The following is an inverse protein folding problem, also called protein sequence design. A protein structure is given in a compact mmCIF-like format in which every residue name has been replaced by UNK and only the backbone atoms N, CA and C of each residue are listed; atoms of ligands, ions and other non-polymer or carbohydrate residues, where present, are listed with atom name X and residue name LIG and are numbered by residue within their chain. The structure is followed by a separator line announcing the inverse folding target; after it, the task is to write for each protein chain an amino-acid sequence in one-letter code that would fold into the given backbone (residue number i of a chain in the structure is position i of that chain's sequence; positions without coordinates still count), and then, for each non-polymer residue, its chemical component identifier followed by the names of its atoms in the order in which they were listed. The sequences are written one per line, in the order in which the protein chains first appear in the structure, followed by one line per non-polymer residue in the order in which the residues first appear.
data_IF_035840699352
#
_entry.id   IF_035840699352
#
_cell.length_a   1.000
_cell.length_b   1.000
_cell.length_c   1.000
_cell.angle_alpha   90.00
_cell.angle_beta   90.00
_cell.angle_gamma   90.00
#
_symmetry.space_group_name_H-M   'P 1'
#
loop_
_entity.id
_entity.type
_entity.pdbx_description
1 polymer ?
#
# COMPACT_ATOMS: atom_id res chain seq x y z
N UNK A 1 9.28 30.04 10.59
CA UNK A 1 8.09 28.51 10.48
C UNK A 1 7.04 29.74 9.35
N UNK A 2 6.61 28.77 8.39
CA UNK A 2 6.58 28.85 7.40
C UNK A 2 4.23 29.37 6.82
N UNK A 3 4.11 28.76 8.34
CA UNK A 3 2.67 29.55 8.72
C UNK A 3 2.64 29.63 10.31
N UNK A 4 1.83 31.10 10.79
CA UNK A 4 1.47 30.85 11.98
C UNK A 4 0.50 30.88 13.01
N UNK A 5 0.00 29.82 12.77
CA UNK A 5 -0.95 28.84 13.04
C UNK A 5 -0.80 26.96 13.77
N UNK A 6 -1.34 27.00 14.90
CA UNK A 6 -1.00 25.18 14.96
C UNK A 6 -1.44 24.70 13.87
N UNK A 7 -0.36 23.22 13.82
CA UNK A 7 -0.94 22.53 12.42
C UNK A 7 -2.57 21.99 12.75
N UNK A 8 -2.83 21.37 14.14
CA UNK A 8 -4.47 21.09 14.48
C UNK A 8 -5.23 21.88 13.76
N UNK A 9 -4.81 23.60 14.42
CA UNK A 9 -5.73 24.52 13.93
C UNK A 9 -5.96 24.41 12.36
N UNK A 10 -5.07 24.32 11.56
CA UNK A 10 -5.00 24.38 9.84
C UNK A 10 -5.68 23.12 9.47
N UNK A 11 -5.96 21.89 10.24
CA UNK A 11 -6.17 20.67 10.05
C UNK A 11 -7.44 20.78 10.32
N UNK A 12 -8.41 21.52 11.23
CA UNK A 12 -9.66 21.32 11.30
C UNK A 12 -10.52 22.90 10.26
N UNK A 13 -9.24 23.14 9.78
CA UNK A 13 -10.28 24.64 9.02
C UNK A 13 -11.16 23.89 8.22
N UNK A 14 -12.37 24.47 7.79
CA UNK A 14 -13.88 23.61 7.06
C UNK A 14 -12.23 23.53 5.68
N UNK A 15 -11.69 24.12 4.88
CA UNK A 15 -11.48 24.43 3.69
C UNK A 15 -10.43 22.87 3.64
N UNK A 16 -9.69 22.96 4.53
CA UNK A 16 -8.78 21.87 4.63
C UNK A 16 -8.86 20.41 5.00
N UNK A 17 -10.43 20.50 5.81
CA UNK A 17 -11.02 19.04 6.13
C UNK A 17 -12.05 18.56 4.90
N UNK A 18 -12.43 19.65 4.37
CA UNK A 18 -13.34 19.11 3.20
C UNK A 18 -12.46 18.25 1.87
N UNK A 19 -11.66 18.96 1.56
CA UNK A 19 -10.49 18.24 1.01
C UNK A 19 -10.09 16.82 1.57
N UNK A 20 -9.90 17.28 2.71
CA UNK A 20 -9.34 15.99 3.43
C UNK A 20 -10.15 14.95 3.05
N UNK A 21 -11.51 15.02 3.95
CA UNK A 21 -12.59 14.73 3.58
C UNK A 21 -13.14 13.84 2.24
N UNK A 22 -12.46 14.57 1.18
CA UNK A 22 -13.15 14.63 -0.72
C UNK A 22 -11.61 13.53 -0.77
N UNK A 23 -10.47 13.56 -0.52
CA UNK A 23 -9.60 12.79 -0.95
C UNK A 23 -9.45 11.29 0.10
N UNK A 24 -10.05 11.23 1.14
CA UNK A 24 -10.28 10.12 2.08
C UNK A 24 -10.27 8.59 0.75
N UNK A 25 -9.75 7.76 1.07
CA UNK A 25 -10.25 6.51 0.35
C UNK A 25 -11.27 5.94 1.12
N UNK A 26 -11.62 4.59 0.09
CA UNK A 26 -12.94 4.21 0.93
C UNK A 26 -14.18 4.39 0.52
N UNK A 27 -14.64 5.94 -0.21
CA UNK A 27 -16.07 6.34 -0.60
C UNK A 27 -16.12 5.29 -1.42
N UNK A 28 -15.63 5.08 -2.26
CA UNK A 28 -15.90 4.29 -3.70
C UNK A 28 -15.44 2.63 -3.61
N UNK A 29 -15.96 1.73 -3.60
CA UNK A 29 -15.78 0.88 -3.70
C UNK A 29 -15.02 0.09 -5.36
N UNK A 30 -13.58 -0.24 -5.33
CA UNK A 30 -13.43 -0.88 -7.02
C UNK A 30 -13.89 -1.82 -7.21
N UNK A 31 -14.17 -1.56 -8.93
CA UNK A 31 -14.66 -3.15 -9.69
C UNK A 31 -13.93 -3.78 -9.89
N UNK A 32 -12.63 -3.66 -9.68
CA UNK A 32 -11.32 -4.84 -9.89
C UNK A 32 -10.59 -5.14 -8.76
N UNK A 33 -10.13 -6.06 -8.72
CA UNK A 33 -10.07 -6.87 -7.57
C UNK A 33 -8.41 -6.07 -6.89
N UNK A 34 -8.20 -5.78 -5.82
CA UNK A 34 -7.00 -4.73 -5.04
C UNK A 34 -6.12 -5.78 -4.32
N UNK A 35 -5.14 -5.25 -4.61
CA UNK A 35 -3.70 -5.58 -3.81
C UNK A 35 -3.04 -4.49 -2.76
N UNK A 36 -3.27 -4.71 -1.41
CA UNK A 36 -2.98 -3.60 -0.79
C UNK A 36 -1.24 -4.26 0.39
N UNK A 37 -0.86 -3.35 1.00
CA UNK A 37 0.59 -4.13 1.51
C UNK A 37 0.86 -2.93 2.49
N UNK A 38 1.08 -3.11 3.72
CA UNK A 38 1.83 -1.94 4.62
C UNK A 38 2.02 -2.32 5.73
N UNK A 39 3.27 -1.66 6.13
CA UNK A 39 3.79 -2.19 7.53
C UNK A 39 3.52 -1.81 8.63
N UNK A 40 3.40 -3.15 9.84
CA UNK A 40 3.07 -3.12 10.73
C UNK A 40 3.42 -1.81 12.01
N UNK A 41 4.56 -1.98 11.85
CA UNK A 41 5.14 -0.82 12.24
C UNK A 41 5.86 0.48 11.60
N UNK A 42 4.92 0.80 10.83
CA UNK A 42 4.54 2.28 10.04
C UNK A 42 4.91 3.19 11.02
N UNK A 43 6.05 4.39 10.55
CA UNK A 43 5.77 5.35 12.04
C UNK A 43 5.65 6.71 11.48
N UNK A 44 5.08 6.85 10.27
CA UNK A 44 4.86 7.92 9.28
C UNK A 44 2.93 7.49 9.05
N UNK A 45 2.95 6.38 8.70
CA UNK A 45 1.24 6.36 8.29
C UNK A 45 0.83 5.52 9.31
N UNK A 46 -0.65 5.28 10.24
CA UNK A 46 -0.97 4.55 10.57
C UNK A 46 -1.82 3.50 9.60
N UNK A 47 -0.92 2.40 10.39
CA UNK A 47 -1.56 1.17 9.48
C UNK A 47 -3.44 0.91 9.83
N UNK A 48 -3.45 1.36 10.89
CA UNK A 48 -5.51 1.32 11.05
C UNK A 48 -6.01 2.06 10.16
N UNK A 49 -5.12 3.11 9.45
CA UNK A 49 -6.11 4.02 8.21
C UNK A 49 -6.39 2.57 6.78
N UNK A 50 -5.19 2.00 6.30
CA UNK A 50 -5.48 0.75 5.75
C UNK A 50 -6.15 -0.37 6.14
N UNK A 51 -6.18 -1.14 7.22
CA UNK A 51 -7.21 -1.65 7.83
C UNK A 51 -8.53 -1.31 7.76
N UNK A 52 -8.72 -0.28 7.83
CA UNK A 52 -10.29 0.17 6.94
C UNK A 52 -10.59 0.08 5.53
N UNK A 53 -9.41 0.52 5.41
CA UNK A 53 -9.46 1.06 3.63
C UNK A 53 -10.20 -0.83 2.97
N UNK A 54 -8.94 -1.57 3.48
CA UNK A 54 -9.43 -2.95 3.78
C UNK A 54 -10.70 -3.45 3.60
N UNK A 55 -11.02 -2.96 5.18
CA UNK A 55 -12.71 -3.51 5.69
C UNK A 55 -13.46 -2.70 4.70
N UNK A 56 -13.86 -1.75 4.19
CA UNK A 56 -14.47 -1.07 3.58
C UNK A 56 -14.89 -1.02 2.09
N UNK A 57 -13.61 -1.89 1.58
CA UNK A 57 -13.24 -2.47 -0.31
C UNK A 57 -13.96 -3.38 0.00
N UNK A 58 -13.65 -4.55 1.03
CA UNK A 58 -14.15 -5.85 0.84
C UNK A 58 -15.67 -5.54 1.76
N UNK A 59 -16.50 -4.98 2.20
CA UNK A 59 -17.53 -5.14 2.20
C UNK A 59 -18.50 -4.25 1.37
N UNK A 60 -17.73 -3.50 0.25
CA UNK A 60 -18.44 -3.00 -0.86
C UNK A 60 -18.47 -4.37 -1.43
N UNK A 61 -17.88 -5.05 -1.48
CA UNK A 61 -17.68 -6.20 -2.86
C UNK A 61 -16.21 -6.45 -3.75
N UNK A 62 -15.10 -5.47 -3.15
CA UNK A 62 -14.07 -5.69 -4.01
C UNK A 62 -13.53 -6.98 -3.52
N UNK A 63 -12.80 -7.82 -4.11
CA UNK A 63 -11.63 -8.85 -3.90
C UNK A 63 -10.30 -8.55 -3.44
N UNK A 64 -10.29 -8.25 -2.14
CA UNK A 64 -9.05 -7.58 -1.49
C UNK A 64 -8.22 -8.46 -1.25
N UNK A 65 -7.34 -8.76 -1.77
CA UNK A 65 -5.07 -9.13 -1.35
C UNK A 65 -4.76 -8.32 -0.17
N UNK A 66 -4.75 -8.51 0.81
CA UNK A 66 -4.30 -7.26 1.76
C UNK A 66 -2.91 -8.05 3.19
N UNK A 67 -1.61 -7.32 2.73
CA UNK A 67 -0.63 -8.11 3.51
C UNK A 67 -0.07 -6.95 4.44
N UNK A 68 0.19 -7.35 5.73
CA UNK A 68 0.15 -6.75 6.62
C UNK A 68 2.32 -6.90 6.98
N UNK A 69 2.96 -5.97 6.79
CA UNK A 69 4.54 -6.37 6.81
C UNK A 69 5.11 -6.64 8.29
N UNK A 70 5.29 -7.44 8.79
CA UNK A 70 6.27 -6.95 10.28
C UNK A 70 6.98 -6.66 10.34
N UNK A 71 8.21 -6.79 9.69
CA UNK A 71 9.54 -6.56 9.21
C UNK A 71 10.18 -5.53 9.13
N UNK A 72 9.28 -4.64 7.99
CA UNK A 72 10.02 -3.43 7.34
C UNK A 72 9.23 -2.19 7.95
N UNK A 73 9.26 -1.23 8.17
CA UNK A 73 8.98 0.71 8.32
C UNK A 73 8.65 0.91 7.00
N UNK A 74 7.72 2.04 6.99
CA UNK A 74 7.43 2.80 5.98
C UNK A 74 8.54 2.95 4.86
N UNK A 75 9.84 3.47 5.11
CA UNK A 75 11.01 3.49 3.86
C UNK A 75 11.39 2.43 3.53
N UNK A 76 11.43 1.39 4.38
CA UNK A 76 12.43 0.06 4.11
C UNK A 76 11.27 -0.92 3.41
N UNK A 77 9.72 -0.68 3.85
CA UNK A 77 8.66 -0.77 2.74
C UNK A 77 8.62 -0.92 1.27
N UNK A 78 8.56 0.69 1.61
CA UNK A 78 8.67 1.68 0.18
C UNK A 78 10.10 0.99 -0.77
N UNK A 79 10.91 0.97 0.22
CA UNK A 79 12.02 0.16 -0.87
C UNK A 79 12.14 -1.70 -1.10
N UNK A 80 11.23 -2.40 -0.08
CA UNK A 80 11.61 -3.56 -0.43
C UNK A 80 10.18 -4.43 -1.38
N UNK A 81 9.23 -3.69 -0.17
CA UNK A 81 7.79 -4.58 -0.26
C UNK A 81 7.00 -4.79 -1.60
N UNK A 82 7.35 -3.65 -2.98
CA UNK A 82 6.65 -4.07 -4.03
C UNK A 82 6.56 -5.30 -4.71
N UNK A 83 7.81 -6.22 -4.15
CA UNK A 83 7.90 -7.51 -4.77
C UNK A 83 6.71 -8.44 -5.29
N UNK A 84 5.87 -8.28 -4.53
CA UNK A 84 4.50 -9.15 -4.14
C UNK A 84 3.44 -8.73 -4.44
N UNK A 85 3.45 -7.53 -4.43
CA UNK A 85 2.62 -6.87 -5.22
C UNK A 85 2.62 -6.60 -7.10
N UNK A 86 3.89 -6.70 -7.18
CA UNK A 86 4.13 -6.85 -8.68
C UNK A 86 3.81 -7.75 -9.37
N UNK A 87 3.88 -9.08 -8.43
CA UNK A 87 3.72 -10.86 -8.58
C UNK A 87 2.10 -11.17 -8.50
N UNK A 88 1.96 -10.31 -7.84
CA UNK A 88 0.13 -10.55 -8.10
C UNK A 88 -0.55 -10.07 -9.28
N UNK A 89 -0.05 -8.87 -9.68
CA UNK A 89 -0.59 -8.19 -10.98
C UNK A 89 -0.16 -8.81 -11.97
N UNK A 90 0.99 -9.50 -12.24
CA UNK A 90 1.25 -9.99 -13.59
C UNK A 90 0.52 -11.39 -13.04
N UNK A 91 -0.10 -12.25 -12.24
CA UNK A 91 -0.58 -13.10 -12.20
C UNK A 91 -2.50 -12.94 -12.60
N UNK A 92 -3.07 -11.42 -12.06
CA UNK A 92 -4.41 -10.85 -12.81
C UNK A 92 -3.99 -10.97 -14.14
N UNK A 93 -2.90 -9.81 -14.47
CA UNK A 93 -2.94 -9.77 -16.08
C UNK A 93 -2.53 -11.45 -16.71
N UNK A 94 -2.52 -12.39 -16.66
CA UNK A 94 -2.35 -13.94 -16.93
C UNK A 94 -3.35 -14.46 -16.44
N UNK A 95 -4.69 -13.64 -16.46
CA UNK A 95 -5.87 -14.59 -16.27
C UNK A 95 -5.76 -15.76 -14.94
N UNK A 96 -5.34 -15.41 -14.09
CA UNK A 96 -5.16 -16.54 -12.96
C UNK A 96 -6.02 -16.50 -12.16
N UNK A 97 -7.12 -17.50 -11.63
CA UNK A 97 -8.21 -17.09 -10.77
C UNK A 97 -7.93 -16.33 -9.18
N UNK A 98 -8.81 -15.93 -8.62
CA UNK A 98 -8.59 -15.64 -7.30
C UNK A 98 -9.01 -16.84 -6.48
N UNK A 99 -8.38 -16.44 -5.46
CA UNK A 99 -9.49 -17.37 -3.97
C UNK A 99 -10.82 -17.16 -3.97
N UNK A 100 -11.70 -17.72 -3.33
CA UNK A 100 -12.79 -17.87 -3.69
C UNK A 100 -13.04 -16.10 -2.45
N UNK A 101 -12.04 -16.19 -1.66
CA UNK A 101 -12.82 -14.91 -0.67
C UNK A 101 -11.71 -13.78 -0.45
N UNK A 102 -11.90 -12.43 -0.14
CA UNK A 102 -10.87 -11.46 -0.01
C UNK A 102 -9.66 -12.64 0.77
N UNK A 103 -8.37 -12.36 0.93
CA UNK A 103 -7.34 -12.84 1.75
C UNK A 103 -6.64 -11.51 2.47
N UNK A 104 -6.89 -11.68 3.63
CA UNK A 104 -6.07 -10.54 4.54
C UNK A 104 -5.39 -11.30 5.66
N UNK A 105 -3.87 -10.77 5.68
CA UNK A 105 -2.54 -11.75 6.11
C UNK A 105 -1.89 -10.95 6.56
N UNK A 106 -1.28 -10.76 8.07
CA UNK A 106 0.11 -10.54 8.55
C UNK A 106 1.19 -11.58 8.12
N UNK A 107 2.05 -10.99 7.45
CA UNK A 107 3.39 -11.70 6.76
C UNK A 107 4.54 -11.36 7.76
N UNK A 108 5.63 -12.30 7.83
CA UNK A 108 7.26 -11.66 7.38
C UNK A 108 7.46 -10.60 6.94
N UNK A 109 7.58 -10.95 5.92
CA UNK A 109 7.43 -9.78 4.66
C UNK A 109 6.97 -9.70 3.41
N UNK A 110 6.49 -9.17 3.13
CA UNK A 110 6.22 -9.71 1.50
C UNK A 110 7.00 -9.37 0.36
N UNK A 111 8.75 -9.02 0.75
CA UNK A 111 9.62 -9.50 0.05
C UNK A 111 10.09 -10.76 -0.46
N UNK A 112 9.74 -11.50 0.73
CA UNK A 112 10.26 -12.77 0.81
C UNK A 112 9.46 -14.15 0.30
N UNK A 113 8.71 -13.60 -0.74
CA UNK A 113 7.57 -14.54 -1.85
C UNK A 113 8.79 -15.03 -3.21
N UNK A 114 8.80 -16.36 -2.97
CA UNK A 114 9.46 -17.27 -3.87
C UNK A 114 8.67 -16.76 -5.47
N UNK A 115 7.59 -16.38 -5.76
CA UNK A 115 7.35 -15.93 -6.74
C UNK A 115 7.36 -14.47 -7.79
N UNK A 116 8.45 -13.88 -7.01
CA UNK A 116 9.13 -12.04 -7.01
C UNK A 116 10.27 -11.85 -6.96
N UNK A 117 11.31 -13.08 -6.64
CA UNK A 117 12.28 -12.65 -6.88
C UNK A 117 13.31 -12.09 -7.78
N UNK A 118 12.99 -12.28 -9.30
CA UNK A 118 13.35 -12.06 -10.64
C UNK A 118 13.11 -10.51 -10.70
N UNK A 119 11.59 -10.41 -10.67
CA UNK A 119 10.99 -8.76 -10.54
C UNK A 119 11.34 -8.05 -9.67
N UNK A 120 11.89 -7.98 -8.68
CA UNK A 120 12.39 -7.40 -7.54
C UNK A 120 13.97 -7.35 -7.84
N UNK A 121 14.69 -7.65 -8.13
CA UNK A 121 16.31 -8.16 -8.94
C UNK A 121 16.42 -6.43 -9.84
N UNK A 122 15.12 -7.00 -10.70
CA UNK A 122 14.89 -5.73 -11.73
C UNK A 122 14.60 -4.16 -11.51
N UNK A 123 13.72 -4.41 -10.26
CA UNK A 123 13.14 -3.26 -9.43
C UNK A 123 14.54 -2.59 -8.76
N UNK A 124 15.07 -3.29 -7.81
CA UNK A 124 15.93 -2.77 -7.01
C UNK A 124 17.35 -2.48 -8.01
N UNK A 125 17.77 -3.02 -9.00
CA UNK A 125 18.40 -2.67 -9.67
C UNK A 125 17.98 -1.11 -10.31
N UNK A 126 17.21 -0.80 -10.87
CA UNK A 126 16.32 0.79 -11.01
C UNK A 126 16.38 1.62 -10.36
N UNK A 127 16.56 0.91 -8.90
CA UNK A 127 16.30 1.76 -7.42
C UNK A 127 17.85 2.09 -7.39
N UNK A 128 18.84 1.13 -7.62
CA UNK A 128 20.69 1.55 -7.45
C UNK A 128 20.64 2.15 -8.50
N UNK A 129 20.44 2.53 -9.79
CA UNK A 129 20.94 3.48 -10.78
C UNK A 129 20.16 4.73 -10.58
N UNK A 130 19.23 4.78 -9.70
CA UNK A 130 18.79 6.08 -9.46
C UNK A 130 19.19 6.96 -8.73
N UNK A 131 20.10 6.01 -7.59
CA UNK A 131 20.42 6.49 -6.55
C UNK A 131 22.09 6.62 -7.31
N UNK A 132 22.37 6.18 -7.90
CA UNK A 132 23.69 6.21 -8.76
C UNK A 132 23.74 7.05 -10.16
N UNK A 133 22.66 7.89 -10.30
CA UNK A 133 22.74 8.76 -11.12
C UNK A 133 22.89 8.42 -12.77
N UNK A 134 23.01 7.31 -12.93
CA UNK A 134 23.10 6.39 -14.04
C UNK A 134 21.63 5.91 -15.07
N UNK A 135 20.51 7.04 -14.59
CA UNK A 135 19.81 6.85 -15.50
C UNK A 135 19.73 6.72 -16.93
#
# INVERSE_FOLDING_TARGET
MLVDRPVEELMNAPELSSITEEMRLGQRTPGAPVYLYHAVHDQLLPITASDRLARDYIEGGTHVTYRRDRTTEHILLALLGGSDALGWLAARLAGRPLPPEPDVRTVISTSLNFRAVRSQLRWQWGILKLFVGRL
#
